data_IF_344474863960
#
_entry.id   IF_344474863960
#
_cell.length_a   1.000
_cell.length_b   1.000
_cell.length_c   1.000
_cell.angle_alpha   90.00
_cell.angle_beta   90.00
_cell.angle_gamma   90.00
#
_symmetry.space_group_name_H-M   'P 1'
#
loop_
_entity.id
_entity.type
_entity.pdbx_description
1 polymer ?
#
# COMPACT_ATOMS: atom_id res chain seq x y z
N UNK A 1 12.83 9.54 11.95
CA UNK A 1 12.62 8.92 12.48
C UNK A 1 12.45 7.42 11.68
N UNK A 2 13.37 6.27 11.88
CA UNK A 2 13.20 5.09 11.05
C UNK A 2 12.62 3.95 11.60
N UNK A 3 11.62 3.75 10.77
CA UNK A 3 10.81 2.23 11.91
C UNK A 3 11.66 0.88 11.19
N UNK A 4 12.05 0.03 11.99
CA UNK A 4 12.36 -1.26 11.36
C UNK A 4 11.42 -2.16 11.81
N UNK A 5 11.40 -2.83 10.62
CA UNK A 5 10.56 -4.18 10.92
C UNK A 5 11.06 -5.49 11.01
N UNK A 6 11.26 -5.73 12.06
CA UNK A 6 12.38 -7.39 12.58
C UNK A 6 10.84 -8.07 12.31
N UNK A 7 11.36 -9.89 11.19
CA UNK A 7 10.42 -10.24 10.94
C UNK A 7 11.35 -11.52 11.63
N UNK A 8 10.80 -12.33 12.71
CA UNK A 8 11.29 -13.59 13.46
C UNK A 8 10.46 -14.54 12.77
N UNK A 9 10.96 -15.91 12.39
CA UNK A 9 10.86 -16.97 11.79
C UNK A 9 11.39 -17.89 12.62
N UNK A 10 9.99 -18.51 14.13
CA UNK A 10 10.14 -19.49 14.49
C UNK A 10 9.79 -20.70 14.31
N UNK A 11 10.96 -21.64 13.98
CA UNK A 11 11.01 -22.95 13.41
C UNK A 11 10.54 -23.65 14.57
N UNK A 12 9.04 -24.26 14.44
CA UNK A 12 8.13 -25.30 15.04
C UNK A 12 8.83 -26.74 15.01
N UNK A 13 9.77 -27.31 15.66
CA UNK A 13 10.24 -28.55 16.01
C UNK A 13 8.87 -29.38 16.90
N UNK A 14 8.34 -30.80 16.31
CA UNK A 14 7.86 -31.33 16.24
C UNK A 14 7.77 -32.02 17.74
N UNK A 15 6.87 -32.29 18.66
CA UNK A 15 7.27 -33.30 19.84
C UNK A 15 6.74 -32.86 21.34
N UNK A 16 5.77 -32.94 21.14
CA UNK A 16 5.00 -33.64 23.04
C UNK A 16 4.23 -32.84 23.60
N UNK A 17 2.61 -33.57 23.68
CA UNK A 17 1.80 -32.72 24.20
C UNK A 17 1.83 -32.07 26.03
N UNK A 18 1.25 -30.91 26.15
CA UNK A 18 0.46 -30.62 27.37
C UNK A 18 -0.50 -29.52 27.04
N UNK A 19 -1.58 -29.71 27.59
CA UNK A 19 -2.36 -29.05 27.46
C UNK A 19 -2.49 -27.77 28.96
N UNK A 20 -2.33 -26.54 28.72
CA UNK A 20 -2.56 -25.84 29.82
C UNK A 20 -2.90 -24.19 29.29
N UNK A 21 -3.85 -23.65 29.09
CA UNK A 21 -4.69 -22.80 28.72
C UNK A 21 -3.43 -21.62 28.45
N UNK A 22 -4.21 -20.90 27.51
CA UNK A 22 -3.92 -20.03 26.51
C UNK A 22 -4.88 -18.88 25.55
N UNK A 23 -4.76 -17.70 26.07
CA UNK A 23 -5.93 -16.97 25.10
C UNK A 23 -5.74 -17.50 23.81
N UNK A 24 -6.88 -17.16 22.99
CA UNK A 24 -6.90 -16.99 21.88
C UNK A 24 -6.27 -16.16 21.29
N UNK A 25 -5.14 -16.76 20.72
CA UNK A 25 -4.35 -16.45 19.83
C UNK A 25 -5.48 -16.36 18.51
N UNK A 26 -5.62 -15.00 18.33
CA UNK A 26 -5.83 -14.43 17.18
C UNK A 26 -5.26 -14.84 15.86
N UNK A 27 -5.57 -15.89 15.39
CA UNK A 27 -4.34 -16.53 14.35
C UNK A 27 -5.24 -15.50 12.88
N UNK A 28 -3.80 -14.39 12.98
CA UNK A 28 -3.91 -13.21 11.96
C UNK A 28 -4.58 -14.12 10.65
N UNK A 29 -5.48 -13.88 9.51
CA UNK A 29 -5.76 -14.68 8.99
C UNK A 29 -4.50 -14.40 7.29
N UNK A 30 -4.13 -15.63 7.71
CA UNK A 30 -2.63 -16.10 7.03
C UNK A 30 -2.73 -16.39 5.71
N UNK A 31 -3.15 -15.43 5.04
CA UNK A 31 -3.55 -16.00 3.39
C UNK A 31 -2.05 -16.24 3.22
N UNK A 32 -1.93 -17.50 2.17
CA UNK A 32 -0.32 -18.15 2.02
C UNK A 32 -0.11 -16.66 1.26
N UNK A 33 0.80 -15.85 0.90
CA UNK A 33 1.17 -15.24 -0.10
C UNK A 33 2.53 -16.09 -0.44
N UNK A 34 1.98 -16.55 -2.45
CA UNK A 34 2.88 -17.09 -2.79
C UNK A 34 4.10 -16.43 -3.87
N UNK A 35 3.50 -15.28 -4.31
CA UNK A 35 4.20 -14.12 -5.46
C UNK A 35 3.39 -13.12 -4.85
N UNK A 36 4.63 -11.98 -5.36
CA UNK A 36 4.13 -10.72 -5.42
C UNK A 36 2.87 -10.14 -5.91
N UNK A 37 2.25 -11.00 -6.97
CA UNK A 37 0.91 -10.55 -7.39
C UNK A 37 -0.03 -11.12 -6.46
N UNK A 38 0.16 -12.15 -5.56
CA UNK A 38 -1.03 -12.79 -4.52
C UNK A 38 -0.73 -11.58 -3.34
N UNK A 39 0.38 -11.11 -3.11
CA UNK A 39 0.92 -10.13 -1.74
C UNK A 39 -0.14 -8.79 -2.18
N UNK A 40 0.36 -8.42 -3.69
CA UNK A 40 -0.94 -7.04 -3.96
C UNK A 40 -2.43 -7.40 -4.00
N UNK A 41 -2.94 -8.52 -4.59
CA UNK A 41 -4.22 -8.98 -4.16
C UNK A 41 -4.95 -8.54 -2.88
N UNK A 42 -3.82 -9.47 -2.35
CA UNK A 42 -4.37 -9.07 -0.77
C UNK A 42 -4.68 -7.80 -0.01
N UNK A 43 -3.35 -7.35 -0.50
CA UNK A 43 -3.41 -5.94 -0.37
C UNK A 43 -4.54 -4.72 -0.54
N UNK A 44 -4.97 -4.89 -2.10
CA UNK A 44 -6.21 -4.49 -2.91
C UNK A 44 -7.38 -4.86 -2.01
N UNK A 45 -7.64 -6.26 -1.95
CA UNK A 45 -8.93 -7.15 -1.14
C UNK A 45 -9.23 -6.10 0.04
N UNK A 46 -8.02 -6.56 0.98
CA UNK A 46 -8.56 -6.28 2.42
C UNK A 46 -8.50 -4.48 2.17
N UNK A 47 -7.60 -3.65 1.89
CA UNK A 47 -7.66 -2.46 1.58
C UNK A 47 -8.88 -1.40 1.11
N UNK A 48 -9.87 -2.49 0.29
CA UNK A 48 -11.07 -2.59 -0.27
C UNK A 48 -12.05 -2.76 0.69
N UNK A 49 -11.85 -3.72 1.72
CA UNK A 49 -12.92 -4.05 3.05
C UNK A 49 -12.63 -2.95 4.29
N UNK A 50 -11.35 -2.18 3.85
CA UNK A 50 -10.86 -1.39 5.06
C UNK A 50 -11.11 0.21 4.77
N UNK A 51 -11.69 0.37 3.56
CA UNK A 51 -12.12 1.72 2.83
C UNK A 51 -10.98 2.41 2.74
N UNK A 52 -10.14 2.08 2.78
CA UNK A 52 -8.55 2.72 2.28
C UNK A 52 -7.79 2.54 0.66
N UNK A 53 -8.46 1.13 0.25
CA UNK A 53 -8.06 1.25 -1.36
C UNK A 53 -9.58 1.47 -2.11
N UNK A 54 -9.24 2.48 -3.37
CA UNK A 54 -10.88 2.88 -4.04
C UNK A 54 -10.28 1.86 -5.31
N UNK A 55 -9.37 1.71 -5.48
CA UNK A 55 -8.88 0.19 -6.72
C UNK A 55 -7.79 0.17 -7.12
N UNK A 56 -7.40 -0.64 -8.28
CA UNK A 56 -6.70 0.09 -9.32
C UNK A 56 -7.26 0.35 -10.83
N UNK A 57 -6.61 0.99 -11.22
CA UNK A 57 -6.55 1.55 -12.40
C UNK A 57 -6.75 0.34 -13.98
N UNK A 58 -7.55 0.72 -14.50
CA UNK A 58 -7.79 -0.65 -15.60
C UNK A 58 -6.47 -0.57 -16.53
N UNK A 59 -5.61 1.08 -17.05
CA UNK A 59 -5.22 1.11 -17.45
C UNK A 59 -3.67 1.17 -17.47
N UNK A 60 -2.80 0.06 -18.22
CA UNK A 60 -1.48 -0.19 -17.50
C UNK A 60 -0.46 1.00 -18.59
N UNK A 61 0.00 1.57 -17.56
CA UNK A 61 0.97 2.23 -18.60
C UNK A 61 2.66 1.98 -19.29
N UNK A 62 2.47 1.47 -20.45
CA UNK A 62 3.70 0.59 -20.86
C UNK A 62 4.90 1.88 -20.59
N UNK A 63 5.72 1.29 -19.62
CA UNK A 63 6.73 2.12 -19.67
C UNK A 63 8.32 1.84 -20.38
N UNK A 64 8.24 0.39 -20.89
CA UNK A 64 9.98 0.08 -21.43
C UNK A 64 9.46 -1.29 -22.04
N UNK A 65 9.69 -1.81 -23.09
CA UNK A 65 10.00 -3.05 -24.00
C UNK A 65 10.98 -3.18 -24.22
N UNK A 66 11.74 -4.33 -23.70
CA UNK A 66 12.68 -5.14 -24.51
C UNK A 66 13.13 -6.40 -24.76
N UNK A 67 13.34 -6.74 -26.36
CA UNK A 67 13.76 -8.37 -26.49
C UNK A 67 14.48 -8.67 -25.85
N UNK A 68 14.19 -9.94 -25.00
CA UNK A 68 14.98 -10.60 -24.54
C UNK A 68 15.68 -11.81 -25.59
N UNK A 69 17.33 -11.67 -25.64
CA UNK A 69 17.99 -11.82 -26.73
C UNK A 69 17.87 -13.74 -27.23
N UNK A 70 18.00 -14.03 -28.21
CA UNK A 70 17.90 -15.37 -28.56
C UNK A 70 16.36 -15.98 -29.17
N UNK A 71 15.48 -15.48 -29.48
CA UNK A 71 14.14 -15.53 -29.79
C UNK A 71 13.22 -15.57 -28.04
N UNK A 72 13.76 -15.11 -27.42
CA UNK A 72 13.30 -15.50 -25.71
C UNK A 72 11.99 -14.76 -25.43
N UNK A 73 11.60 -13.88 -26.41
CA UNK A 73 10.48 -13.18 -26.49
C UNK A 73 10.54 -11.63 -25.94
N UNK A 74 10.01 -11.07 -25.65
CA UNK A 74 9.48 -9.57 -25.19
C UNK A 74 9.68 -9.28 -23.49
N UNK A 75 10.62 -8.88 -22.89
CA UNK A 75 10.45 -8.24 -21.57
C UNK A 75 9.37 -6.71 -21.58
N UNK A 76 8.72 -6.68 -20.86
CA UNK A 76 7.88 -5.55 -20.37
C UNK A 76 7.89 -4.54 -19.34
N UNK A 77 7.71 -3.89 -18.71
CA UNK A 77 7.98 -2.84 -18.22
C UNK A 77 6.56 -1.92 -18.05
N UNK A 78 6.06 -2.19 -16.84
CA UNK A 78 4.47 -1.55 -16.91
C UNK A 78 4.48 -0.76 -15.52
N UNK A 79 3.81 0.39 -15.58
CA UNK A 79 3.14 0.71 -14.14
C UNK A 79 1.48 0.24 -14.26
N UNK A 80 1.33 -0.26 -12.64
CA UNK A 80 0.46 -0.02 -12.19
C UNK A 80 0.07 0.74 -10.98
N UNK A 81 -1.26 1.47 -11.66
CA UNK A 81 -1.73 2.63 -10.65
C UNK A 81 -2.61 1.99 -9.51
N UNK A 82 -2.34 2.61 -8.00
CA UNK A 82 -3.40 2.02 -7.26
C UNK A 82 -4.13 3.42 -6.44
N UNK A 83 -5.27 3.66 -6.55
CA UNK A 83 -5.70 4.66 -5.71
C UNK A 83 -6.71 4.25 -4.37
N UNK A 84 -6.03 5.12 -3.76
CA UNK A 84 -6.24 5.23 -2.37
C UNK A 84 -6.49 6.17 -1.66
N UNK A 85 -7.45 6.36 -0.53
CA UNK A 85 -7.95 7.26 0.69
C UNK A 85 -7.32 7.33 1.53
N UNK A 86 -7.36 8.44 2.14
CA UNK A 86 -6.97 8.83 3.50
C UNK A 86 -7.92 9.99 4.22
N UNK A 87 -8.18 9.84 5.29
CA UNK A 87 -8.53 10.83 6.13
C UNK A 87 -7.82 11.61 6.50
N UNK A 88 -7.25 12.56 6.74
CA UNK A 88 -6.58 13.80 6.96
C UNK A 88 -7.18 14.80 7.83
N UNK A 89 -7.17 15.24 9.55
CA UNK A 89 -7.28 15.96 10.35
C UNK A 89 -7.33 17.69 9.53
N UNK A 90 -6.04 17.63 10.04
CA UNK A 90 -5.49 19.05 8.59
C UNK A 90 -4.57 19.27 8.19
N UNK A 91 -4.71 19.82 6.97
CA UNK A 91 -3.93 20.10 6.03
C UNK A 91 -3.36 21.16 5.56
N UNK A 92 -2.04 20.92 5.63
CA UNK A 92 -0.87 22.35 5.25
C UNK A 92 -0.14 22.28 4.00
N UNK A 93 -0.26 23.40 3.31
CA UNK A 93 0.85 23.65 2.29
C UNK A 93 1.92 24.91 2.99
N UNK A 94 3.34 23.68 2.32
CA UNK A 94 4.68 24.53 2.94
C UNK A 94 4.48 25.39 1.59
N UNK A 95 4.72 26.76 2.50
CA UNK A 95 5.49 27.61 2.09
C UNK A 95 6.83 28.64 2.42
N UNK A 96 7.77 29.58 1.86
CA UNK A 96 8.40 30.14 2.34
C UNK A 96 8.44 31.24 2.72
N UNK A 97 8.85 31.79 3.95
CA UNK A 97 8.93 33.59 3.83
C UNK A 97 9.68 34.28 3.11
N UNK A 98 10.03 35.77 3.26
CA UNK A 98 11.18 36.52 2.64
C UNK A 98 12.44 36.19 2.85
N UNK A 99 12.35 35.40 4.23
CA UNK A 99 13.96 35.50 5.22
C UNK A 99 14.27 33.76 4.51
N UNK A 100 13.54 33.14 3.77
CA UNK A 100 14.18 31.72 3.37
C UNK A 100 13.33 30.57 4.42
N UNK A 101 13.07 31.25 5.72
CA UNK A 101 12.51 29.93 6.32
C UNK A 101 10.94 29.49 6.30
N UNK A 102 10.65 27.75 6.02
CA UNK A 102 9.93 27.00 5.68
C UNK A 102 9.12 27.14 6.84
N UNK A 103 7.83 27.39 6.17
CA UNK A 103 6.39 27.53 7.31
C UNK A 103 5.20 26.66 6.59
N UNK A 104 4.17 26.23 7.46
CA UNK A 104 3.27 25.58 6.86
C UNK A 104 2.03 26.57 7.26
N UNK A 105 0.80 26.81 5.92
CA UNK A 105 -0.27 27.56 5.72
C UNK A 105 -1.31 26.68 6.08
N UNK A 106 -1.95 26.65 6.86
CA UNK A 106 -3.76 25.67 6.77
C UNK A 106 -4.18 26.27 5.35
N UNK A 107 -4.50 25.00 5.08
CA UNK A 107 -5.50 24.74 3.59
C UNK A 107 -6.75 23.88 3.93
N UNK A 108 -7.60 25.77 3.56
CA UNK A 108 -9.22 24.91 3.46
C UNK A 108 -9.51 24.56 2.37
N UNK A 109 -9.97 23.08 2.53
CA UNK A 109 -10.46 22.68 0.96
C UNK A 109 -11.81 22.81 1.47
N UNK A 110 -12.46 23.38 0.05
CA UNK A 110 -13.55 23.20 0.05
C UNK A 110 -14.53 22.50 -1.09
N UNK A 111 -14.82 21.42 -0.78
CA UNK A 111 -15.64 20.15 -1.18
C UNK A 111 -16.15 20.10 -2.52
N UNK A 112 -15.41 19.75 -3.36
CA UNK A 112 -15.81 19.46 -4.75
C UNK A 112 -16.71 19.28 -5.20
N UNK A 113 -18.22 19.00 -4.47
CA UNK A 113 -19.59 18.76 -4.74
C UNK A 113 -20.11 20.23 -4.46
N UNK A 114 -18.90 21.25 -4.10
CA UNK A 114 -20.06 22.70 -3.60
C UNK A 114 -19.37 23.86 -4.60
N UNK A 115 -18.07 23.01 -5.41
CA UNK A 115 -17.87 23.91 -7.19
C UNK A 115 -18.64 23.22 -7.96
N UNK A 116 -19.65 23.47 -7.92
CA UNK A 116 -20.74 23.48 -9.25
C UNK A 116 -19.99 22.98 -10.07
N UNK A 117 -19.86 21.80 -11.30
CA UNK A 117 -19.32 21.85 -12.42
C UNK A 117 -21.02 21.66 -13.08
N UNK A 118 -20.72 22.40 -14.34
CA UNK A 118 -21.72 22.63 -15.28
C UNK A 118 -21.38 21.75 -16.48
#
# INVERSE_FOLDING_TARGET
>A
AAAALALAFVGQKTGGNARTGGGEMAVADLVPIRSASDALQEYLDRGRQDGLVIGELPDKVLVQTRPIGNGGGMEVVYLRQIVERTRVDDLYRTTTDELGNVMGLPVRVTPASERGWY
#
